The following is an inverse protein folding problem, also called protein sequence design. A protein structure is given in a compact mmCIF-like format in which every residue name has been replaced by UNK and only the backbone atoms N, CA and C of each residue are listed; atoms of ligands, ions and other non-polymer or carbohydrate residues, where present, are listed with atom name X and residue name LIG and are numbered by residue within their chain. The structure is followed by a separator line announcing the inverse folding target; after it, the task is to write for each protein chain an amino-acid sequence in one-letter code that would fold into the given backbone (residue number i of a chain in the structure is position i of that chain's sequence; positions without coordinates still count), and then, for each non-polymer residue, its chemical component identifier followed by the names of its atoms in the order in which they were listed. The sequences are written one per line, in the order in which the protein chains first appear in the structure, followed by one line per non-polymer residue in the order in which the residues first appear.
data_IF_561336341159
#
_entry.id   IF_561336341159
#
_cell.length_a   1.000
_cell.length_b   1.000
_cell.length_c   1.000
_cell.angle_alpha   90.00
_cell.angle_beta   90.00
_cell.angle_gamma   90.00
#
_symmetry.space_group_name_H-M   'P 1'
#
loop_
_entity.id
_entity.type
_entity.pdbx_description
1 polymer ?
#
# COMPACT_ATOMS: atom_id res chain seq x y z
N UNK A 1 22.69 -16.23 -12.09
CA UNK A 1 22.42 -15.80 -11.35
C UNK A 1 21.13 -16.17 -9.91
N UNK A 2 21.55 -16.15 -8.99
CA UNK A 2 20.20 -16.79 -8.27
C UNK A 2 19.11 -15.79 -8.12
N UNK A 3 17.84 -16.33 -7.90
CA UNK A 3 16.71 -14.89 -8.22
C UNK A 3 16.65 -15.10 -6.29
N UNK A 4 16.58 -14.20 -5.51
CA UNK A 4 16.16 -13.39 -4.00
C UNK A 4 14.48 -14.30 -3.69
N UNK A 5 14.02 -13.61 -4.98
CA UNK A 5 12.42 -13.71 -4.61
C UNK A 5 12.12 -14.18 -5.90
N UNK A 6 10.34 -14.59 -5.49
CA UNK A 6 9.61 -15.42 -6.83
C UNK A 6 9.73 -14.19 -7.89
N UNK A 7 10.22 -15.25 -9.08
CA UNK A 7 10.52 -14.67 -10.31
C UNK A 7 9.15 -14.44 -11.14
N UNK A 8 8.58 -14.15 -11.93
CA UNK A 8 7.37 -14.24 -13.09
C UNK A 8 8.27 -14.43 -14.16
N UNK A 9 7.35 -15.45 -14.86
CA UNK A 9 7.91 -15.66 -16.22
C UNK A 9 7.26 -15.62 -17.06
N UNK A 10 6.83 -15.33 -18.04
CA UNK A 10 6.20 -15.48 -19.61
C UNK A 10 6.36 -16.77 -20.22
N UNK A 11 5.94 -17.63 -19.86
CA UNK A 11 5.71 -18.63 -20.56
C UNK A 11 4.90 -19.49 -21.34
N UNK A 12 4.90 -19.06 -23.01
CA UNK A 12 4.34 -19.77 -23.70
C UNK A 12 3.65 -20.81 -23.62
N UNK A 13 2.15 -21.49 -24.11
CA UNK A 13 1.49 -22.36 -23.47
C UNK A 13 2.29 -24.01 -24.05
N UNK A 14 2.58 -23.44 -25.53
CA UNK A 14 3.62 -24.52 -26.29
C UNK A 14 4.92 -25.08 -25.85
N UNK A 15 5.53 -23.74 -24.63
CA UNK A 15 6.90 -23.84 -24.07
C UNK A 15 6.54 -24.37 -22.42
N UNK A 16 5.67 -25.23 -22.10
CA UNK A 16 5.54 -25.46 -20.55
C UNK A 16 6.30 -26.85 -20.45
N UNK A 17 6.93 -27.73 -21.30
CA UNK A 17 7.22 -28.53 -20.22
C UNK A 17 8.99 -28.62 -20.58
N UNK A 18 9.22 -27.72 -21.73
CA UNK A 18 10.49 -26.75 -21.83
C UNK A 18 10.87 -25.93 -20.41
N UNK A 19 10.25 -25.09 -20.32
CA UNK A 19 10.29 -24.49 -18.84
C UNK A 19 10.52 -25.43 -17.34
N UNK A 20 9.60 -26.46 -17.60
CA UNK A 20 9.80 -27.21 -16.36
C UNK A 20 10.79 -27.90 -16.34
N UNK A 21 11.49 -28.53 -17.24
CA UNK A 21 13.08 -28.65 -17.54
C UNK A 21 14.15 -28.35 -17.79
N UNK A 22 14.34 -26.71 -18.03
CA UNK A 22 14.81 -25.88 -18.08
C UNK A 22 15.97 -25.69 -16.90
N UNK A 23 15.34 -26.07 -15.48
CA UNK A 23 16.27 -25.74 -14.33
C UNK A 23 16.17 -27.09 -13.45
N UNK A 24 17.19 -27.88 -12.99
CA UNK A 24 17.16 -28.42 -11.89
C UNK A 24 16.49 -27.88 -10.54
N UNK A 25 15.41 -29.47 -10.25
CA UNK A 25 15.08 -29.47 -8.82
C UNK A 25 15.48 -28.67 -7.85
N UNK A 26 15.08 -27.75 -7.19
CA UNK A 26 15.12 -26.84 -5.73
C UNK A 26 14.78 -26.98 -4.48
N UNK A 27 15.87 -27.96 -3.95
CA UNK A 27 15.00 -28.81 -2.50
C UNK A 27 14.24 -29.63 -2.70
N UNK A 28 13.99 -30.87 -3.68
CA UNK A 28 13.36 -31.44 -3.66
C UNK A 28 12.00 -31.11 -4.17
N UNK A 29 11.72 -30.11 -4.86
CA UNK A 29 10.45 -29.85 -5.63
C UNK A 29 11.15 -29.06 -6.99
N UNK A 30 10.08 -28.82 -7.81
CA UNK A 30 9.91 -28.09 -9.25
C UNK A 30 10.57 -26.80 -9.18
N UNK A 31 11.62 -26.63 -9.73
CA UNK A 31 12.22 -24.87 -9.41
C UNK A 31 11.17 -23.57 -9.94
N UNK A 32 10.43 -23.88 -10.77
CA UNK A 32 9.54 -23.53 -11.40
C UNK A 32 8.09 -23.90 -11.33
N UNK A 33 6.78 -23.41 -11.08
CA UNK A 33 5.31 -23.48 -10.53
C UNK A 33 4.52 -22.80 -11.45
N UNK A 34 3.42 -23.49 -12.05
CA UNK A 34 2.23 -22.61 -12.63
C UNK A 34 1.39 -21.87 -11.28
N UNK A 35 0.70 -20.58 -10.93
CA UNK A 35 -0.17 -19.67 -10.21
C UNK A 35 -1.35 -19.97 -11.32
N UNK A 36 -2.32 -21.04 -10.95
CA UNK A 36 -3.88 -21.02 -11.32
C UNK A 36 -4.29 -19.78 -11.15
N UNK A 37 -4.42 -18.40 -10.05
CA UNK A 37 -4.92 -17.79 -9.92
C UNK A 37 -4.54 -16.79 -10.81
N UNK A 38 -3.00 -16.69 -10.57
CA UNK A 38 -2.33 -15.54 -11.91
C UNK A 38 -2.50 -15.84 -13.45
N UNK A 39 -2.84 -17.19 -13.40
CA UNK A 39 -2.51 -17.94 -14.62
C UNK A 39 -1.18 -17.41 -15.19
N UNK A 40 -0.12 -17.60 -14.84
CA UNK A 40 1.35 -17.49 -14.82
C UNK A 40 2.12 -18.35 -14.25
N UNK A 41 3.49 -18.97 -14.93
CA UNK A 41 4.37 -19.25 -14.43
C UNK A 41 5.51 -18.26 -13.78
N UNK A 42 6.04 -19.00 -12.54
CA UNK A 42 6.96 -18.48 -11.64
C UNK A 42 8.11 -19.42 -11.05
N UNK A 43 9.21 -18.59 -11.39
CA UNK A 43 10.59 -18.99 -10.73
C UNK A 43 10.35 -19.17 -9.35
N UNK A 44 10.56 -20.06 -8.36
CA UNK A 44 11.28 -20.24 -6.99
C UNK A 44 11.99 -19.46 -6.83
N UNK A 45 11.75 -18.46 -5.60
CA UNK A 45 13.26 -18.02 -4.49
C UNK A 45 14.56 -18.96 -4.59
N UNK A 46 15.32 -18.63 -5.09
CA UNK A 46 16.78 -19.68 -5.24
C UNK A 46 16.71 -20.00 -6.61
N UNK A 47 15.81 -20.35 -7.68
CA UNK A 47 15.91 -20.89 -9.28
C UNK A 47 17.26 -20.00 -9.68
N UNK A 48 18.15 -21.02 -10.27
CA UNK A 48 18.98 -19.78 -11.27
C UNK A 48 18.20 -19.39 -12.47
N UNK A 49 18.40 -17.65 -12.60
CA UNK A 49 16.99 -16.94 -13.48
C UNK A 49 18.39 -17.02 -14.84
N UNK A 50 19.53 -17.36 -14.68
CA UNK A 50 20.12 -17.42 -15.96
C UNK A 50 19.96 -18.79 -17.48
N UNK A 51 19.25 -19.49 -16.95
CA UNK A 51 18.59 -21.25 -17.21
C UNK A 51 17.22 -20.49 -18.24
N UNK A 52 16.76 -19.24 -17.22
CA UNK A 52 15.33 -19.00 -17.58
C UNK A 52 15.14 -17.97 -18.70
N UNK A 53 16.11 -16.92 -18.84
CA UNK A 53 16.12 -15.75 -19.80
C UNK A 53 15.41 -15.79 -21.02
N UNK A 54 15.31 -16.94 -21.35
CA UNK A 54 14.46 -16.94 -22.68
C UNK A 54 12.52 -16.34 -22.15
N UNK A 55 12.60 -16.88 -21.00
CA UNK A 55 10.58 -16.35 -20.29
C UNK A 55 11.18 -15.93 -19.11
N UNK A 56 12.03 -14.93 -19.32
CA UNK A 56 11.96 -13.81 -18.32
C UNK A 56 10.94 -12.32 -19.25
N UNK A 57 10.00 -12.03 -18.30
CA UNK A 57 9.23 -10.66 -19.33
C UNK A 57 10.09 -9.92 -19.58
N UNK A 58 9.96 -9.38 -20.79
CA UNK A 58 10.86 -7.92 -21.40
C UNK A 58 9.67 -7.49 -22.33
N UNK A 59 9.08 -6.47 -21.32
CA UNK A 59 7.93 -5.39 -21.74
C UNK A 59 8.01 -4.18 -22.83
N UNK A 60 9.96 -3.99 -22.50
CA UNK A 60 10.70 -2.88 -23.24
C UNK A 60 10.94 -3.11 -24.78
N UNK A 61 11.59 -4.74 -24.90
CA UNK A 61 11.25 -5.23 -26.29
C UNK A 61 10.14 -5.43 -27.25
N UNK A 62 9.17 -5.23 -26.57
CA UNK A 62 7.50 -5.54 -27.22
C UNK A 62 6.93 -4.81 -27.35
N UNK A 63 7.54 -2.95 -27.02
CA UNK A 63 6.79 -1.92 -26.59
C UNK A 63 7.30 -1.05 -27.62
N UNK A 64 7.90 -1.03 -28.96
CA UNK A 64 8.70 0.61 -29.75
C UNK A 64 8.21 0.63 -30.68
N UNK A 65 6.67 0.12 -31.52
CA UNK A 65 6.41 0.48 -32.34
C UNK A 65 5.02 1.33 -31.39
N UNK A 66 4.34 2.47 -32.84
CA UNK A 66 3.49 3.59 -32.96
C UNK A 66 2.30 3.18 -32.43
N UNK A 67 2.19 1.66 -31.81
CA UNK A 67 1.14 1.40 -31.54
C UNK A 67 1.45 0.87 -29.80
N UNK A 68 2.04 1.58 -29.12
CA UNK A 68 2.58 1.24 -28.26
C UNK A 68 1.85 2.08 -27.03
N UNK A 69 1.03 1.57 -25.47
CA UNK A 69 0.41 2.22 -24.90
C UNK A 69 1.51 2.75 -23.92
N UNK A 70 2.53 2.61 -23.69
CA UNK A 70 3.10 3.82 -22.97
C UNK A 70 3.37 5.55 -23.93
N UNK A 71 2.88 5.08 -25.30
CA UNK A 71 3.54 5.92 -25.80
C UNK A 71 1.90 6.87 -25.91
N UNK A 72 1.11 6.40 -26.32
CA UNK A 72 -0.70 6.93 -26.19
C UNK A 72 -0.48 7.22 -24.66
N UNK A 73 -0.89 6.37 -23.58
CA UNK A 73 -0.57 7.23 -22.37
C UNK A 73 0.22 8.25 -22.54
N UNK A 74 1.13 8.54 -22.29
CA UNK A 74 2.09 9.55 -22.17
C UNK A 74 1.06 11.33 -23.05
N UNK A 75 0.48 10.33 -24.48
CA UNK A 75 0.06 11.56 -25.02
C UNK A 75 -1.08 12.26 -24.46
N UNK A 76 -1.83 11.28 -23.95
CA UNK A 76 -2.87 11.43 -22.95
C UNK A 76 -3.08 12.30 -21.71
N UNK A 77 -1.86 11.64 -21.00
CA UNK A 77 -1.56 12.53 -19.47
C UNK A 77 -1.05 14.30 -20.36
N UNK A 78 -0.20 14.18 -21.07
CA UNK A 78 -0.03 15.23 -21.65
C UNK A 78 -0.63 16.50 -22.30
N UNK A 79 -1.69 16.10 -22.56
CA UNK A 79 -3.18 16.31 -23.54
C UNK A 79 -4.18 17.03 -22.14
N UNK A 80 -4.07 16.40 -21.12
CA UNK A 80 -5.18 16.56 -19.84
C UNK A 80 -3.95 17.56 -19.52
N UNK A 81 -3.06 18.51 -19.78
CA UNK A 81 -2.36 18.86 -18.48
C UNK A 81 -1.36 18.38 -17.37
N UNK A 82 -1.20 17.18 -17.76
CA UNK A 82 -0.14 16.43 -16.51
C UNK A 82 1.24 16.67 -17.20
N UNK A 83 2.12 16.93 -16.41
CA UNK A 83 3.64 17.48 -16.87
C UNK A 83 4.68 16.38 -16.35
N UNK A 84 4.73 14.94 -16.97
CA UNK A 84 6.02 14.24 -17.13
C UNK A 84 7.23 14.40 -17.87
N UNK A 85 8.37 13.99 -16.38
CA UNK A 85 9.69 13.95 -17.16
C UNK A 85 10.19 12.87 -17.39
N UNK A 86 10.01 12.46 -18.91
CA UNK A 86 10.08 11.17 -19.89
C UNK A 86 8.82 10.40 -20.31
N UNK A 87 9.23 9.27 -19.45
CA UNK A 87 8.01 8.51 -20.63
C UNK A 87 6.84 7.75 -19.13
N UNK A 88 5.63 7.76 -18.95
CA UNK A 88 5.07 7.52 -18.17
C UNK A 88 5.10 5.97 -17.71
N UNK A 89 5.01 5.88 -16.01
CA UNK A 89 5.60 4.51 -15.20
C UNK A 89 3.96 3.58 -15.10
N UNK A 90 3.73 2.72 -16.04
CA UNK A 90 2.31 2.05 -15.80
C UNK A 90 2.85 0.51 -14.90
N UNK A 91 3.18 1.05 -13.78
CA UNK A 91 3.47 -0.35 -12.74
C UNK A 91 2.08 -0.77 -11.79
N UNK A 92 1.50 -0.12 -12.22
CA UNK A 92 0.28 0.18 -10.71
C UNK A 92 0.46 0.70 -9.85
N UNK A 93 1.04 1.47 -9.69
CA UNK A 93 1.78 2.45 -8.69
C UNK A 93 0.46 4.11 -8.70
N UNK A 94 0.23 4.93 -7.99
CA UNK A 94 -0.15 6.63 -8.25
C UNK A 94 1.13 6.91 -8.78
N UNK A 95 1.34 7.65 -9.86
CA UNK A 95 2.45 8.45 -9.47
C UNK A 95 1.95 10.29 -9.49
N UNK A 96 2.42 11.02 -8.79
CA UNK A 96 2.41 12.19 -8.28
C UNK A 96 3.02 12.94 -9.32
N UNK A 97 2.23 13.71 -10.37
CA UNK A 97 3.11 14.64 -11.33
C UNK A 97 2.46 16.43 -11.24
N UNK A 98 3.60 17.14 -11.42
CA UNK A 98 2.92 18.59 -11.53
C UNK A 98 2.10 18.89 -12.84
N UNK A 99 1.18 19.76 -12.80
CA UNK A 99 0.15 19.82 -13.57
C UNK A 99 1.03 21.34 -14.73
N UNK A 100 0.67 21.83 -15.78
CA UNK A 100 0.78 23.30 -15.85
C UNK A 100 0.88 24.62 -15.60
N UNK A 101 -0.35 24.21 -14.94
CA UNK A 101 -1.02 25.52 -13.89
C UNK A 101 -0.20 25.34 -12.26
N UNK A 102 1.03 24.55 -11.95
CA UNK A 102 0.78 24.36 -10.65
C UNK A 102 2.54 25.38 -10.80
N UNK A 103 2.50 25.25 -9.18
CA UNK A 103 3.86 26.46 -9.14
C UNK A 103 5.09 25.65 -8.40
N UNK A 104 6.13 26.02 -8.81
CA UNK A 104 7.37 24.75 -8.89
C UNK A 104 7.18 24.37 -7.29
N UNK A 105 7.04 22.86 -7.72
CA UNK A 105 7.15 22.16 -6.81
C UNK A 105 6.09 21.39 -6.37
N UNK A 106 4.90 21.73 -7.05
CA UNK A 106 3.91 21.41 -6.17
C UNK A 106 3.61 20.22 -7.40
N UNK A 107 2.80 19.61 -6.97
CA UNK A 107 2.34 17.86 -7.32
C UNK A 107 0.51 17.58 -7.62
N UNK A 108 -0.05 18.65 -8.32
CA UNK A 108 -1.64 18.30 -8.28
C UNK A 108 -1.96 17.44 -9.19
N UNK A 109 -1.13 17.07 -10.21
CA UNK A 109 -1.56 15.84 -11.07
C UNK A 109 -1.56 14.25 -10.27
N UNK A 110 -2.32 13.37 -11.00
CA UNK A 110 -2.16 11.98 -10.17
C UNK A 110 -2.77 11.38 -11.55
N UNK A 111 -1.59 9.96 -11.82
CA UNK A 111 -1.83 9.23 -12.76
C UNK A 111 -1.46 7.27 -11.87
N UNK A 112 -2.21 6.72 -12.61
CA UNK A 112 -2.04 4.95 -12.33
C UNK A 112 -2.30 4.70 -13.78
N UNK A 113 -1.45 3.79 -14.29
CA UNK A 113 -2.03 2.57 -15.30
C UNK A 113 -1.32 1.25 -14.98
N UNK A 114 -2.10 0.65 -15.53
CA UNK A 114 -1.27 -0.71 -15.51
C UNK A 114 -1.17 -1.36 -17.20
N UNK A 115 0.15 -2.42 -16.63
CA UNK A 115 0.16 -2.90 -18.63
C UNK A 115 0.04 -4.31 -18.68
N UNK A 116 -1.37 -4.58 -17.48
CA UNK A 116 -1.78 -6.16 -17.70
C UNK A 116 -2.97 -6.46 -18.14
N UNK A 117 -3.04 -7.22 -19.35
CA UNK A 117 -3.79 -7.67 -20.52
C UNK A 117 -4.33 -6.70 -21.20
N UNK A 118 -5.22 -5.77 -21.30
CA UNK A 118 -5.69 -4.81 -22.21
C UNK A 118 -5.11 -3.23 -20.96
N UNK A 119 -4.14 -2.73 -22.05
CA UNK A 119 -3.45 -1.50 -21.18
C UNK A 119 -4.48 -0.54 -20.30
N UNK A 120 -4.89 0.04 -19.93
CA UNK A 120 -5.44 0.77 -18.98
C UNK A 120 -5.13 1.72 -17.80
N UNK A 121 -6.17 2.53 -17.12
CA UNK A 121 -4.93 3.28 -16.33
C UNK A 121 -6.74 4.46 -15.60
N UNK A 122 -6.44 5.17 -14.89
CA UNK A 122 -6.58 6.99 -14.82
C UNK A 122 -5.30 7.85 -14.75
N UNK A 123 -5.88 8.86 -15.00
CA UNK A 123 -5.39 10.05 -14.37
C UNK A 123 -6.28 11.34 -14.03
N UNK A 124 -5.74 12.06 -12.93
CA UNK A 124 -6.77 13.35 -12.64
C UNK A 124 -5.75 14.45 -12.12
N UNK A 125 -6.34 15.38 -12.68
CA UNK A 125 -5.83 16.77 -11.89
C UNK A 125 -6.37 17.34 -10.66
N UNK A 126 -6.43 17.61 -9.34
CA UNK A 126 -6.74 18.13 -8.68
C UNK A 126 -6.81 19.16 -8.11
N UNK A 127 -6.77 20.22 -9.27
CA UNK A 127 -7.25 21.36 -9.37
C UNK A 127 -8.51 21.73 -10.26
N UNK A 128 -8.51 20.56 -11.39
CA UNK A 128 -10.45 20.86 -12.15
C UNK A 128 -11.16 20.61 -10.83
N UNK A 129 -12.54 21.36 -11.33
CA UNK A 129 -14.03 21.41 -10.74
C UNK A 129 -14.14 19.77 -10.27
N UNK A 130 -13.91 18.81 -11.53
CA UNK A 130 -14.33 17.57 -11.47
C UNK A 130 -13.63 16.63 -10.25
N UNK A 131 -14.36 16.06 -9.54
CA UNK A 131 -14.02 15.14 -8.44
C UNK A 131 -13.95 13.63 -8.82
N UNK A 132 -14.19 13.22 -10.28
CA UNK A 132 -13.47 11.99 -10.67
C UNK A 132 -12.70 11.83 -11.27
N UNK A 133 -11.58 10.75 -11.30
CA UNK A 133 -10.17 10.57 -11.92
C UNK A 133 -11.14 10.21 -13.74
N UNK A 134 -10.10 10.73 -14.74
CA UNK A 134 -10.74 10.07 -16.13
C UNK A 134 -10.17 8.74 -16.11
N UNK A 135 -10.96 8.22 -16.74
CA UNK A 135 -10.57 6.69 -17.21
C UNK A 135 -9.79 6.57 -18.56
N UNK A 136 -8.56 5.66 -19.06
CA UNK A 136 -7.84 5.84 -20.03
C UNK A 136 -7.61 4.14 -20.19
N UNK A 137 -8.11 3.71 -21.68
CA UNK A 137 -8.00 2.78 -22.19
C UNK A 137 -7.10 2.75 -23.54
N UNK A 138 -6.16 1.82 -23.49
CA UNK A 138 -5.50 1.81 -24.94
C UNK A 138 -5.98 1.27 -25.53
N UNK A 139 -5.83 2.34 -26.91
CA UNK A 139 -6.81 2.20 -28.22
C UNK A 139 -6.35 1.53 -29.20
N UNK A 140 -4.78 0.43 -29.44
CA UNK A 140 -4.53 -0.37 -30.13
C UNK A 140 -5.34 -1.72 -30.03
N UNK A 141 -6.52 -2.68 -30.50
CA UNK A 141 -7.14 -3.36 -30.64
C UNK A 141 -7.28 -4.74 -30.31
N UNK A 142 -8.25 -5.55 -30.44
CA UNK A 142 -7.99 -7.32 -29.67
C UNK A 142 -7.01 -7.90 -30.74
N UNK A 143 -5.73 -7.39 -31.45
CA UNK A 143 -4.94 -7.84 -32.34
C UNK A 143 -3.24 -7.44 -31.83
N UNK A 144 -4.07 -7.53 -30.43
CA UNK A 144 -2.50 -7.44 -29.64
C UNK A 144 -1.78 -9.14 -29.56
N UNK A 145 -0.42 -9.17 -29.82
CA UNK A 145 0.09 -10.49 -29.85
C UNK A 145 -0.16 -10.95 -28.76
N UNK A 146 -0.64 -12.74 -27.98
CA UNK A 146 -0.70 -13.21 -27.29
C UNK A 146 0.73 -13.29 -26.26
N UNK A 147 1.69 -13.05 -27.06
CA UNK A 147 2.96 -13.45 -26.69
C UNK A 147 3.28 -12.01 -25.78
N UNK A 148 2.84 -10.37 -26.70
CA UNK A 148 3.83 -9.53 -25.73
C UNK A 148 2.28 -9.44 -24.97
N UNK A 149 1.02 -9.93 -24.40
CA UNK A 149 -0.05 -9.50 -23.53
C UNK A 149 0.68 -10.54 -22.21
N UNK A 150 1.36 -12.13 -22.36
CA UNK A 150 1.86 -12.58 -21.77
C UNK A 150 3.39 -11.70 -20.48
N UNK A 151 3.92 -11.21 -21.23
CA UNK A 151 4.91 -10.76 -20.86
C UNK A 151 4.87 -9.64 -20.25
N UNK A 152 3.88 -8.88 -20.90
CA UNK A 152 2.75 -7.85 -19.86
C UNK A 152 2.29 -8.39 -18.60
N UNK A 153 2.03 -9.27 -18.41
CA UNK A 153 1.14 -9.91 -17.32
C UNK A 153 1.85 -10.24 -16.61
N UNK A 154 3.18 -10.89 -16.87
CA UNK A 154 4.32 -11.28 -16.18
C UNK A 154 4.86 -10.04 -15.33
N UNK A 155 5.50 -9.25 -15.95
CA UNK A 155 6.33 -7.80 -15.75
C UNK A 155 5.09 -7.20 -14.42
N UNK A 156 4.04 -6.99 -14.90
CA UNK A 156 2.97 -6.02 -14.17
C UNK A 156 2.81 -7.05 -12.87
N UNK A 157 2.69 -8.45 -12.73
CA UNK A 157 2.77 -9.34 -11.21
C UNK A 157 3.78 -8.91 -10.32
N UNK A 158 4.79 -8.84 -10.95
CA UNK A 158 6.64 -8.71 -10.76
C UNK A 158 6.34 -7.16 -9.55
N UNK A 159 6.06 -6.55 -10.73
CA UNK A 159 6.00 -5.29 -9.90
C UNK A 159 4.93 -4.90 -8.98
N UNK A 160 4.20 -5.54 -9.15
CA UNK A 160 2.99 -5.49 -7.95
C UNK A 160 3.72 -6.30 -6.83
N UNK A 161 4.35 -7.31 -7.05
CA UNK A 161 5.24 -8.00 -5.56
C UNK A 161 5.89 -7.34 -4.98
N UNK A 162 6.97 -6.69 -5.79
CA UNK A 162 7.96 -5.31 -5.92
C UNK A 162 7.53 -4.91 -5.28
N UNK A 163 6.29 -4.45 -5.33
CA UNK A 163 5.88 -2.82 -4.59
C UNK A 163 5.64 -3.37 -3.30
N UNK A 164 4.54 -4.46 -3.41
CA UNK A 164 4.37 -4.76 -2.32
C UNK A 164 5.44 -5.17 -0.75
N UNK A 165 6.74 -5.72 -1.40
CA UNK A 165 7.61 -6.02 -0.52
C UNK A 165 8.28 -4.35 -0.36
N UNK A 166 8.72 -3.53 -0.89
CA UNK A 166 9.16 -2.70 -0.36
C UNK A 166 8.08 -1.61 0.42
N UNK A 167 6.91 -1.29 0.47
CA UNK A 167 5.56 -1.36 1.27
C UNK A 167 5.90 -1.96 2.43
N UNK A 168 5.90 -3.58 2.75
CA UNK A 168 6.25 -3.87 3.90
C UNK A 168 7.60 -3.84 4.46
N UNK A 169 8.28 -3.37 3.71
CA UNK A 169 9.90 -2.74 4.23
C UNK A 169 9.83 -1.39 5.22
N UNK A 170 8.91 -0.09 4.06
CA UNK A 170 9.08 0.81 4.98
C UNK A 170 7.97 0.34 6.45
N UNK A 171 6.64 -0.12 6.26
CA UNK A 171 6.31 -0.48 7.67
C UNK A 171 7.09 -1.09 8.74
N UNK A 172 8.08 -1.90 8.16
CA UNK A 172 8.77 -2.42 9.61
C UNK A 172 9.74 -1.61 10.01
N UNK A 173 10.16 -0.91 9.17
CA UNK A 173 11.42 0.48 9.66
C UNK A 173 10.70 1.28 10.17
N UNK A 174 9.41 2.22 9.90
CA UNK A 174 8.74 2.74 10.70
C UNK A 174 8.31 2.11 12.23
N UNK A 175 7.92 1.13 11.91
CA UNK A 175 7.40 0.29 13.44
C UNK A 175 8.29 0.00 14.28
N UNK A 176 9.58 -0.32 13.61
CA UNK A 176 11.16 -0.54 15.03
C UNK A 176 11.59 0.76 14.63
N UNK A 177 11.53 1.96 14.45
CA UNK A 177 12.14 3.08 14.92
C UNK A 177 10.52 3.75 15.70
N UNK A 178 9.48 3.69 15.29
CA UNK A 178 8.39 4.08 16.72
C UNK A 178 8.55 3.18 17.97
N UNK A 179 9.17 1.95 17.61
CA UNK A 179 9.42 1.01 18.94
C UNK A 179 10.79 1.44 19.53
N UNK A 180 11.77 1.96 19.22
CA UNK A 180 12.75 2.33 19.48
C UNK A 180 12.77 3.68 20.57
N UNK A 181 12.27 4.67 19.94
CA UNK A 181 11.92 5.83 19.86
C UNK A 181 10.79 5.43 21.65
N UNK A 182 9.68 5.17 21.26
CA UNK A 182 9.07 5.21 22.86
C UNK A 182 9.40 4.64 24.06
N UNK A 183 10.56 3.41 23.63
CA UNK A 183 11.15 2.56 24.74
C UNK A 183 12.21 3.29 25.48
N UNK A 184 12.75 4.46 24.81
CA UNK A 184 13.53 5.35 25.70
C UNK A 184 12.97 6.49 26.56
N UNK A 185 11.89 6.61 26.37
CA UNK A 185 10.78 7.70 27.02
C UNK A 185 10.35 7.09 28.41
N UNK A 186 10.65 7.39 29.20
CA UNK A 186 9.72 7.21 30.34
C UNK A 186 8.18 7.70 30.63
N UNK A 187 7.98 6.97 31.71
CA UNK A 187 6.24 6.69 31.88
C UNK A 187 5.21 8.16 32.27
N UNK A 188 4.92 8.48 31.28
CA UNK A 188 4.02 9.56 31.91
C UNK A 188 3.22 9.25 33.17
N UNK A 189 3.48 10.23 34.34
CA UNK A 189 2.73 10.02 35.67
C UNK A 189 1.52 11.15 35.95
N UNK A 190 2.24 12.38 35.46
CA UNK A 190 1.31 13.64 35.35
C UNK A 190 1.38 14.32 34.13
N UNK A 191 0.61 15.18 33.37
CA UNK A 191 0.50 16.28 32.29
C UNK A 191 -0.41 17.09 32.44
N UNK A 192 -0.16 18.30 32.35
CA UNK A 192 -1.41 19.30 32.15
C UNK A 192 -2.65 18.83 31.20
N UNK A 193 -2.36 18.48 30.43
CA UNK A 193 -3.29 17.90 29.20
C UNK A 193 -4.22 16.80 30.01
N UNK A 194 -3.32 16.22 30.48
CA UNK A 194 -4.15 14.65 31.38
C UNK A 194 -5.42 15.26 32.39
N UNK A 195 -4.91 15.95 33.07
CA UNK A 195 -4.99 16.48 34.38
C UNK A 195 -6.70 17.93 34.25
N UNK A 196 -6.46 18.79 32.60
CA UNK A 196 -7.55 19.39 32.23
C UNK A 196 -8.50 18.31 31.25
N UNK A 197 -8.55 17.11 30.85
CA UNK A 197 -8.76 16.12 30.44
C UNK A 197 -9.72 15.48 31.58
N UNK A 198 -9.20 15.80 32.58
CA UNK A 198 -9.67 15.07 33.94
C UNK A 198 -9.16 13.23 33.77
N UNK A 199 -8.47 12.96 33.24
CA UNK A 199 -7.92 11.24 32.45
C UNK A 199 -6.68 11.05 33.21
N UNK A 200 -6.49 9.53 33.91
CA UNK A 200 -4.76 9.65 34.29
C UNK A 200 -4.36 8.55 33.23
N UNK A 201 -2.94 8.86 33.34
CA UNK A 201 -2.07 8.41 32.41
C UNK A 201 -1.80 6.74 32.14
N UNK A 202 -2.74 6.17 31.29
CA UNK A 202 -2.21 4.74 31.02
C UNK A 202 -0.72 3.88 31.20
N UNK A 203 -0.38 2.98 31.76
CA UNK A 203 0.21 1.91 31.26
C UNK A 203 0.84 2.33 29.60
N UNK A 204 1.97 2.86 29.71
CA UNK A 204 2.91 3.05 27.88
C UNK A 204 2.71 4.03 27.27
N UNK A 205 1.91 5.36 27.94
CA UNK A 205 1.62 6.43 27.69
C UNK A 205 2.91 7.26 28.09
N UNK A 206 3.78 7.82 27.26
CA UNK A 206 5.20 8.02 27.54
C UNK A 206 5.31 9.57 27.76
N UNK A 207 6.00 10.52 28.20
CA UNK A 207 6.85 11.81 28.13
C UNK A 207 7.82 12.10 27.39
N UNK A 208 7.98 12.92 26.21
CA UNK A 208 9.49 13.44 25.89
C UNK A 208 9.81 14.89 26.31
N UNK A 209 11.21 14.77 26.23
CA UNK A 209 11.85 16.03 26.04
C UNK A 209 10.95 17.51 26.18
N UNK A 210 10.10 17.45 24.85
CA UNK A 210 9.46 18.75 24.77
C UNK A 210 8.47 18.59 25.99
N UNK A 211 7.79 17.65 26.76
CA UNK A 211 6.76 17.68 27.37
C UNK A 211 5.13 17.64 26.46
N UNK A 212 5.74 16.94 25.63
CA UNK A 212 4.49 16.28 24.82
C UNK A 212 4.27 14.50 25.47
N UNK A 213 3.15 14.20 25.34
CA UNK A 213 2.29 12.67 25.98
C UNK A 213 2.80 11.78 24.01
N UNK A 214 3.31 10.99 24.44
CA UNK A 214 3.79 9.83 23.62
C UNK A 214 2.67 8.73 23.54
N UNK A 215 1.53 8.36 22.82
CA UNK A 215 0.84 7.70 22.77
C UNK A 215 1.22 6.20 21.74
N UNK A 216 1.49 5.28 22.69
CA UNK A 216 1.75 3.87 21.26
C UNK A 216 0.31 3.35 20.42
N UNK A 217 0.57 3.47 19.06
CA UNK A 217 -0.30 2.09 18.88
C UNK A 217 0.23 1.15 18.55
N UNK A 218 -0.44 0.04 18.80
CA UNK A 218 -0.03 -1.40 18.66
C UNK A 218 -0.97 -2.27 18.01
N UNK A 219 -0.56 -3.12 17.20
CA UNK A 219 -1.25 -4.64 16.75
C UNK A 219 -2.19 -4.87 17.66
N UNK A 220 -3.29 -6.16 16.99
CA UNK A 220 -4.07 -6.77 18.18
C UNK A 220 -2.41 -7.88 18.73
N UNK A 221 -1.69 -8.00 18.32
CA UNK A 221 0.04 -8.92 19.25
C UNK A 221 0.73 -8.22 19.76
N UNK A 222 0.32 -6.56 20.56
CA UNK A 222 0.87 -5.53 21.64
C UNK A 222 2.08 -5.16 20.77
N UNK A 223 2.01 -5.14 19.60
CA UNK A 223 3.53 -4.95 18.93
C UNK A 223 3.34 -3.73 18.27
N UNK A 224 4.40 -2.49 18.94
CA UNK A 224 4.10 -1.04 18.54
C UNK A 224 4.39 -0.86 17.13
N UNK A 225 3.60 0.10 16.34
CA UNK A 225 3.62 -0.10 14.86
C UNK A 225 4.01 1.50 14.56
N UNK A 226 3.03 2.19 15.55
CA UNK A 226 3.44 3.96 15.31
C UNK A 226 2.59 4.40 16.59
N UNK A 227 3.28 6.18 17.00
CA UNK A 227 2.92 6.82 18.05
C UNK A 227 2.01 8.11 17.34
N UNK A 228 1.28 8.23 18.51
CA UNK A 228 1.02 10.17 18.33
C UNK A 228 1.53 10.66 19.62
N UNK A 229 1.48 11.95 18.97
CA UNK A 229 2.05 13.19 20.16
C UNK A 229 0.68 14.16 20.49
N UNK A 230 0.75 14.33 21.39
CA UNK A 230 -0.50 15.40 22.33
C UNK A 230 0.93 16.28 23.19
N UNK A 231 1.02 17.42 22.71
CA UNK A 231 1.34 18.26 23.20
C UNK A 231 0.78 19.02 24.23
N UNK A 232 1.06 20.12 25.51
CA UNK A 232 -0.05 20.28 26.45
C UNK A 232 -0.68 21.38 25.77
N UNK A 233 -1.03 22.40 24.83
CA UNK A 233 -1.83 23.06 24.29
C UNK A 233 -2.79 21.94 23.55
N UNK A 234 -2.68 20.68 23.13
CA UNK A 234 -3.93 19.44 22.99
C UNK A 234 -4.08 19.38 21.07
N UNK A 235 -5.18 19.12 21.24
CA UNK A 235 -5.71 18.37 19.96
C UNK A 235 -4.92 18.62 18.49
N UNK A 236 -5.19 20.08 18.20
CA UNK A 236 -4.83 21.17 16.89
C UNK A 236 -3.84 20.87 16.55
N UNK A 237 -2.70 20.55 17.51
CA UNK A 237 -1.21 20.17 17.29
C UNK A 237 -0.75 18.49 17.55
N UNK A 238 -1.94 17.97 17.87
CA UNK A 238 -1.61 16.49 17.85
C UNK A 238 -1.14 15.93 17.04
N UNK A 239 -0.14 15.60 16.97
CA UNK A 239 0.89 14.68 15.45
C UNK A 239 0.67 12.85 15.60
N UNK A 240 0.30 12.32 14.64
CA UNK A 240 0.61 11.02 14.35
C UNK A 240 2.21 10.99 13.56
N UNK A 241 3.10 9.63 13.95
CA UNK A 241 4.04 9.91 13.23
C UNK A 241 3.94 9.55 11.22
N UNK A 242 4.15 10.01 10.44
CA UNK A 242 4.13 10.23 8.97
C UNK A 242 4.11 8.86 8.42
N UNK A 243 3.24 8.36 7.63
CA UNK A 243 3.53 7.43 7.15
C UNK A 243 2.63 6.02 6.73
N UNK A 244 1.92 6.10 7.80
CA UNK A 244 0.66 5.35 7.86
C UNK A 244 -0.76 5.81 7.39
N UNK A 245 -1.14 5.63 6.33
CA UNK A 245 -2.67 6.11 6.16
C UNK A 245 -3.53 5.59 7.23
N UNK A 246 -4.64 6.31 7.73
CA UNK A 246 -5.65 6.51 8.66
C UNK A 246 -6.34 5.13 8.72
N UNK A 247 -5.66 4.16 8.93
CA UNK A 247 -6.37 2.44 9.51
C UNK A 247 -6.16 2.91 10.48
N UNK A 248 -6.95 2.90 11.39
CA UNK A 248 -8.50 2.64 12.23
C UNK A 248 -7.80 0.96 13.18
N UNK A 249 -6.87 1.10 13.87
CA UNK A 249 -6.13 0.60 14.81
C UNK A 249 -6.19 1.69 16.20
N UNK A 250 -7.06 1.74 17.11
CA UNK A 250 -7.21 2.01 17.71
C UNK A 250 -6.74 1.09 19.64
N UNK A 251 -6.13 1.31 20.33
CA UNK A 251 -5.91 1.09 21.38
C UNK A 251 -6.73 1.62 22.73
N UNK A 252 -7.55 0.30 23.54
CA UNK A 252 -8.16 0.35 24.36
C UNK A 252 -7.62 1.23 25.45
N UNK A 253 -8.23 2.36 25.92
CA UNK A 253 -7.60 2.55 27.32
C UNK A 253 -8.31 1.86 28.53
N UNK A 254 -8.42 0.91 29.45
CA UNK A 254 -8.75 0.13 30.42
C UNK A 254 -8.32 1.27 31.79
N UNK A 255 -9.31 1.77 32.13
CA UNK A 255 -10.09 2.44 33.55
C UNK A 255 -10.65 1.61 35.07
N UNK A 256 -10.39 1.27 35.69
CA UNK A 256 -11.43 0.20 36.41
C UNK A 256 -11.99 0.63 37.86
N UNK A 257 -12.80 1.87 36.74
CA UNK A 257 -13.79 2.28 37.57
C UNK A 257 -14.85 3.35 37.20
N UNK A 258 -15.35 3.63 36.15
CA UNK A 258 -16.42 3.64 35.27
C UNK A 258 -16.67 3.26 34.30
N UNK A 259 -18.15 2.18 33.99
CA UNK A 259 -18.60 1.75 32.71
C UNK A 259 -19.75 2.73 32.66
N UNK A 260 -19.29 3.16 30.96
CA UNK A 260 -18.41 2.55 30.12
C UNK A 260 -17.18 3.88 29.86
N UNK A 261 -16.29 2.98 29.68
CA UNK A 261 -14.66 3.66 29.42
C UNK A 261 -14.37 4.69 28.64
N UNK A 262 -13.66 5.93 28.62
CA UNK A 262 -13.63 6.78 27.66
C UNK A 262 -12.83 6.26 26.59
N UNK A 263 -12.73 6.09 25.52
CA UNK A 263 -12.27 5.73 24.42
C UNK A 263 -11.42 6.82 24.06
N UNK A 264 -9.94 7.40 23.68
CA UNK A 264 -9.78 7.83 23.21
C UNK A 264 -9.53 7.59 21.51
N UNK A 265 -10.25 7.79 20.79
CA UNK A 265 -10.25 8.04 19.35
C UNK A 265 -9.25 8.70 18.93
N UNK A 266 -8.37 8.30 17.63
CA UNK A 266 -7.61 9.17 16.81
C UNK A 266 -8.89 10.16 15.70
N UNK A 267 -8.93 11.19 16.21
CA UNK A 267 -9.14 12.20 15.62
C UNK A 267 -10.98 12.69 16.37
N UNK A 268 -11.08 13.89 17.43
CA UNK A 268 -11.58 13.56 18.07
C UNK A 268 -13.60 13.51 17.24
N UNK A 269 -14.23 12.53 17.34
CA UNK A 269 -15.06 12.42 17.53
C UNK A 269 -15.76 11.62 18.72
N UNK A 270 -16.55 11.56 19.87
CA UNK A 270 -17.31 10.84 20.70
C UNK A 270 -18.65 9.99 19.82
N UNK A 271 -17.85 8.57 19.78
CA UNK A 271 -19.13 7.73 19.26
C UNK A 271 -19.64 6.88 20.31
N UNK A 272 -20.52 7.53 20.72
CA UNK A 272 -21.91 6.44 21.44
C UNK A 272 -22.17 5.60 20.50
N UNK A 273 -21.63 4.21 21.62
CA UNK A 273 -22.25 2.93 20.74
C UNK A 273 -24.18 3.06 21.33
N UNK A 274 -24.52 3.01 19.94
CA UNK A 274 -25.80 2.31 20.41
C UNK A 274 -25.96 1.56 21.64
N UNK A 275 -26.30 1.10 22.82
CA UNK A 275 -26.86 0.19 23.60
C UNK A 275 -27.60 -1.07 22.36
N UNK A 276 -27.00 -2.33 23.00
CA UNK A 276 -27.82 -3.29 22.43
C UNK A 276 -29.01 -3.13 23.59
N UNK A 277 -30.44 -3.17 22.79
CA UNK A 277 -31.95 -3.57 23.60
C UNK A 277 -32.05 -4.72 23.16
N UNK A 278 -31.62 -5.40 24.63
CA UNK A 278 -32.17 -6.84 24.69
C UNK A 278 -33.71 -6.74 24.39
N UNK A 279 -34.22 -7.27 23.68
CA UNK A 279 -35.51 -7.54 23.76
C UNK A 279 -35.76 -9.13 23.77
N UNK A 280 -36.32 -9.23 25.32
CA UNK A 280 -36.68 -10.80 25.63
C UNK A 280 -37.82 -10.85 24.23
N UNK A 281 -37.91 -12.51 23.73
CA UNK A 281 -38.92 -12.89 23.09
C UNK A 281 -40.09 -13.24 24.36
N UNK A 282 -41.11 -12.48 23.55
CA UNK A 282 -42.30 -13.22 24.22
C UNK A 282 -43.26 -14.81 24.65
N UNK A 283 -43.80 -14.71 25.13
CA UNK A 283 -44.51 -16.01 25.65
C UNK A 283 -45.70 -16.02 26.36
N UNK A 284 -46.69 -16.08 25.24
CA UNK A 284 -48.07 -16.06 26.14
C UNK A 284 -48.06 -17.21 27.21
N UNK A 285 -49.12 -16.13 28.43
CA UNK A 285 -50.14 -17.22 28.85
C UNK A 285 -51.43 -16.26 29.75
N UNK A 286 -52.66 -16.57 29.40
CA UNK A 286 -53.57 -16.12 30.20
C UNK A 286 -54.68 -15.33 29.78
#
# INVERSE_FOLDING_TARGET
MKSRYRTWLAVPPEETEAVKNAVPPLNGRKAVAWDPEKKLWYARAGTELSLLERWLPRPQELSMDAGDPVTEFAQVLENAGLVIQGLPQMDGAIHRVATRDDKKGAKSGAYRAYLDGRPAGWYRDYRSADDSPTNWVFSGGEQHDPLARLHLRAFAQQQRDDNARKLQQQYNKQAGYARSYINRLPQATAHEYLTRKGIRAAPGVRLNNKNELVIPFSNGRGEIRSYQRIPVTGGKDARILKGLRENRQLVHLRNPGKWPPPVICGRLRYCSLPARSNRPSGSDDS
#
